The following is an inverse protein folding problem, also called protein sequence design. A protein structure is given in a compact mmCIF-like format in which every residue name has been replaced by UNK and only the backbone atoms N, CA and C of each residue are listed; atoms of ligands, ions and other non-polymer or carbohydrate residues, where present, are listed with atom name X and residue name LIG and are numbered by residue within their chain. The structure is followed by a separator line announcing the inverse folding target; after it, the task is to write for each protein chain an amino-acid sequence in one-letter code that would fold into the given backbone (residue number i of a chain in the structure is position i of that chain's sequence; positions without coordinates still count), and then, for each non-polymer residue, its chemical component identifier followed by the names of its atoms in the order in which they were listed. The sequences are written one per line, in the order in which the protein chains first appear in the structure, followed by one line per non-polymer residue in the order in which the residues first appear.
data_IF_307244011021
#
_entry.id   IF_307244011021
#
_cell.length_a   1.000
_cell.length_b   1.000
_cell.length_c   1.000
_cell.angle_alpha   90.00
_cell.angle_beta   90.00
_cell.angle_gamma   90.00
#
_symmetry.space_group_name_H-M   'P 1'
#
loop_
_entity.id
_entity.type
_entity.pdbx_description
1 polymer ?
#
# COMPACT_ATOMS: atom_id res chain seq x y z
N UNK A 1 6.00 -7.17 7.12
CA UNK A 1 5.78 -5.81 7.30
C UNK A 1 6.12 -4.98 5.83
N UNK A 2 5.29 -4.42 5.36
CA UNK A 2 5.90 -3.39 4.37
C UNK A 2 7.51 -2.66 4.57
N UNK A 3 8.14 -2.07 3.34
CA UNK A 3 8.85 -0.91 3.65
C UNK A 3 8.31 0.14 3.97
N UNK A 4 8.93 0.62 4.71
CA UNK A 4 8.53 2.33 4.97
C UNK A 4 8.68 3.32 3.65
N UNK A 5 8.17 4.32 3.22
CA UNK A 5 7.85 4.76 1.90
C UNK A 5 9.16 5.97 1.90
N UNK A 6 9.77 6.40 3.34
CA UNK A 6 10.62 7.38 3.83
C UNK A 6 11.48 7.19 4.17
N UNK A 7 13.20 7.03 4.00
CA UNK A 7 13.74 6.53 4.91
C UNK A 7 14.14 7.24 5.81
N UNK A 8 14.45 7.13 6.84
CA UNK A 8 14.87 7.56 8.48
C UNK A 8 16.17 9.04 7.85
N UNK A 9 17.12 8.78 7.03
CA UNK A 9 17.69 9.88 7.04
C UNK A 9 17.21 10.95 6.23
N UNK A 10 16.25 10.23 5.05
CA UNK A 10 15.38 11.48 4.48
C UNK A 10 14.21 12.14 4.91
N UNK A 11 14.16 11.16 6.16
CA UNK A 11 13.04 12.09 6.91
C UNK A 11 13.80 12.94 7.93
N UNK A 12 15.00 12.82 8.64
CA UNK A 12 15.75 13.66 9.27
C UNK A 12 16.44 14.99 8.36
N UNK A 13 16.74 14.83 7.39
CA UNK A 13 17.22 15.34 6.32
C UNK A 13 15.90 17.17 6.46
N UNK A 14 14.59 16.29 6.70
CA UNK A 14 13.31 17.08 6.72
C UNK A 14 13.04 18.19 7.90
N UNK A 15 13.50 17.70 9.32
CA UNK A 15 13.68 18.10 10.27
C UNK A 15 14.41 19.01 10.68
N UNK A 16 13.47 20.18 11.39
CA UNK A 16 13.80 21.14 11.93
C UNK A 16 14.75 20.74 13.37
N UNK A 17 14.33 19.28 14.07
CA UNK A 17 14.27 18.94 15.02
C UNK A 17 15.65 17.81 15.46
N UNK A 18 16.04 17.89 16.42
CA UNK A 18 17.04 16.58 16.67
C UNK A 18 16.68 16.12 17.72
N UNK A 19 17.12 14.78 18.25
CA UNK A 19 16.74 13.57 19.06
C UNK A 19 16.90 14.57 20.52
N UNK A 20 17.71 15.74 20.55
CA UNK A 20 18.52 16.62 21.58
C UNK A 20 17.07 17.33 22.01
N UNK A 21 16.63 18.20 20.99
CA UNK A 21 15.13 18.88 21.54
C UNK A 21 13.83 17.38 21.75
N UNK A 22 13.64 16.70 21.39
CA UNK A 22 12.55 15.97 22.10
C UNK A 22 13.45 15.37 23.15
N UNK A 23 14.39 15.46 23.69
CA UNK A 23 15.49 14.58 24.97
C UNK A 23 15.30 13.28 24.68
N UNK A 24 15.22 12.53 23.46
CA UNK A 24 15.71 11.67 23.22
C UNK A 24 16.76 10.94 23.19
N UNK A 25 17.40 9.59 23.78
CA UNK A 25 18.83 9.55 23.78
C UNK A 25 19.35 9.10 22.44
N UNK A 26 20.34 9.88 22.11
CA UNK A 26 21.10 9.58 20.73
C UNK A 26 22.16 8.13 20.97
N UNK A 27 22.38 7.99 21.77
CA UNK A 27 23.50 6.51 21.61
C UNK A 27 22.17 5.65 22.84
N UNK A 28 21.62 5.75 23.44
CA UNK A 28 20.81 4.67 23.97
C UNK A 28 20.63 3.71 23.22
N UNK A 29 21.12 2.49 23.07
CA UNK A 29 19.96 1.32 22.11
C UNK A 29 19.42 0.28 22.71
N UNK A 30 18.10 0.25 22.35
CA UNK A 30 17.47 -1.15 23.02
C UNK A 30 18.67 -2.54 22.63
N UNK A 31 17.88 -3.85 23.06
CA UNK A 31 18.51 -4.76 22.45
C UNK A 31 19.11 -5.21 21.18
N UNK A 32 18.48 -4.01 20.11
CA UNK A 32 18.92 -4.68 18.91
C UNK A 32 20.52 -3.73 18.42
N UNK A 33 21.04 -3.26 19.56
CA UNK A 33 21.69 -1.54 18.91
C UNK A 33 21.25 -0.50 17.80
N UNK A 34 20.20 -0.44 17.71
CA UNK A 34 19.84 0.39 17.35
C UNK A 34 19.43 1.98 18.35
N UNK A 35 19.69 3.05 17.69
CA UNK A 35 19.48 4.51 18.80
C UNK A 35 17.77 4.12 19.15
N UNK A 36 17.85 5.40 19.94
CA UNK A 36 16.18 4.90 20.44
C UNK A 36 15.25 6.35 19.60
N UNK A 37 16.58 6.85 18.89
CA UNK A 37 15.98 8.15 18.27
C UNK A 37 15.58 7.81 16.80
N UNK A 38 16.07 6.66 16.31
CA UNK A 38 15.96 6.05 14.85
C UNK A 38 15.22 5.31 14.89
N UNK A 39 14.89 3.95 16.06
CA UNK A 39 13.30 3.37 16.34
C UNK A 39 12.08 4.39 16.88
N UNK A 40 11.99 5.70 17.40
CA UNK A 40 11.23 6.37 17.42
C UNK A 40 10.14 6.82 15.75
N UNK A 41 11.55 7.66 15.16
CA UNK A 41 11.37 7.66 13.74
C UNK A 41 10.73 6.60 12.80
N UNK A 42 10.96 5.35 12.91
CA UNK A 42 11.11 4.18 11.94
C UNK A 42 9.01 3.55 12.43
N UNK A 43 9.21 3.59 13.84
CA UNK A 43 7.91 3.41 14.45
C UNK A 43 7.04 4.61 14.05
N UNK A 44 6.88 5.53 14.25
CA UNK A 44 6.52 6.76 13.30
C UNK A 44 6.08 6.67 11.86
N UNK A 45 7.12 6.35 11.19
CA UNK A 45 6.98 6.56 9.70
C UNK A 45 5.90 5.16 9.07
N UNK A 46 6.49 3.92 9.75
CA UNK A 46 5.59 3.04 9.94
C UNK A 46 3.96 2.99 10.08
N UNK A 47 3.99 3.64 11.03
CA UNK A 47 2.11 3.94 11.62
C UNK A 47 1.75 4.76 10.48
N UNK A 48 2.46 6.08 9.96
CA UNK A 48 1.94 7.02 9.63
C UNK A 48 1.73 6.47 7.55
N UNK A 49 2.79 5.56 7.16
CA UNK A 49 2.73 5.00 5.94
C UNK A 49 1.44 3.91 5.90
N UNK A 50 1.18 3.44 6.86
CA UNK A 50 0.00 2.43 7.20
C UNK A 50 -1.35 2.92 6.98
N UNK A 51 -1.26 4.38 7.58
CA UNK A 51 -2.59 5.02 7.93
C UNK A 51 -2.49 5.73 6.14
N UNK A 52 -1.73 6.06 5.65
CA UNK A 52 -1.75 6.14 3.99
C UNK A 52 -2.37 4.75 3.02
N UNK A 53 -1.94 3.78 3.73
CA UNK A 53 -2.03 2.46 3.17
C UNK A 53 -3.93 2.66 3.24
N UNK A 54 -4.21 2.82 4.32
CA UNK A 54 -5.44 2.61 4.97
C UNK A 54 -6.52 3.72 4.27
N UNK A 55 -5.90 5.03 3.84
CA UNK A 55 -6.51 6.21 3.09
C UNK A 55 -6.76 5.69 1.19
N UNK A 56 -5.56 5.04 0.90
CA UNK A 56 -5.74 4.25 -0.06
C UNK A 56 -6.54 3.29 -1.05
N UNK A 57 -6.59 2.15 0.36
CA UNK A 57 -6.89 0.91 -0.09
C UNK A 57 -5.85 -0.07 -0.89
N UNK A 58 -4.36 0.73 -0.77
CA UNK A 58 -3.32 0.04 -1.48
C UNK A 58 -1.95 0.07 -0.91
N UNK A 59 -0.86 -0.65 -1.25
CA UNK A 59 0.05 0.02 -1.01
C UNK A 59 1.49 0.12 -2.25
N UNK A 60 2.26 1.22 -1.54
CA UNK A 60 3.37 1.46 -2.67
C UNK A 60 4.23 0.74 -2.78
N UNK A 61 4.53 -1.01 -2.15
CA UNK A 61 5.37 -1.98 -2.93
C UNK A 61 4.71 -3.10 -4.00
N UNK A 62 6.10 -2.72 -4.95
CA UNK A 62 5.75 -3.97 -5.51
C UNK A 62 5.90 -5.49 -5.02
N UNK A 63 4.48 -6.12 -5.19
CA UNK A 63 4.24 -7.47 -4.94
C UNK A 63 3.54 -8.83 -5.72
N UNK A 64 4.29 -9.85 -5.36
CA UNK A 64 3.28 -10.87 -6.24
C UNK A 64 2.66 -11.39 -5.42
N UNK A 65 1.23 -11.80 -6.20
CA UNK A 65 0.64 -12.44 -5.64
C UNK A 65 -0.03 -13.77 -6.48
N UNK A 66 -1.25 -14.70 -5.86
CA UNK A 66 -1.53 -16.00 -6.22
C UNK A 66 -2.98 -15.50 -5.77
N UNK A 67 -4.31 -15.84 -6.87
CA UNK A 67 -5.11 -15.75 -6.06
C UNK A 67 -6.54 -16.66 -7.11
N UNK A 68 -7.37 -17.27 -6.20
CA UNK A 68 -8.72 -18.01 -6.97
C UNK A 68 -9.74 -17.44 -6.70
N UNK A 69 -9.97 -16.56 -8.04
CA UNK A 69 -11.18 -15.41 -8.39
C UNK A 69 -12.17 -15.98 -9.06
N UNK A 70 -13.78 -15.28 -8.63
CA UNK A 70 -14.68 -15.60 -9.51
C UNK A 70 -14.93 -15.38 -11.15
N UNK A 71 -15.18 -15.92 -11.85
CA UNK A 71 -15.00 -15.73 -13.51
C UNK A 71 -16.16 -14.46 -13.43
N UNK A 72 -16.44 -14.70 -14.51
CA UNK A 72 -16.79 -12.95 -15.46
C UNK A 72 -18.11 -13.10 -16.67
N UNK A 73 -18.32 -14.58 -17.19
CA UNK A 73 -18.69 -14.79 -18.12
C UNK A 73 -18.68 -13.83 -19.27
N UNK A 74 -17.44 -13.07 -19.38
CA UNK A 74 -17.09 -12.43 -20.38
C UNK A 74 -15.03 -12.70 -20.34
N UNK A 75 -14.75 -11.50 -21.25
CA UNK A 75 -13.52 -11.51 -21.68
C UNK A 75 -12.51 -10.72 -20.53
N UNK A 76 -13.20 -9.86 -19.74
CA UNK A 76 -12.42 -9.07 -18.66
C UNK A 76 -12.17 -9.93 -17.46
N UNK A 77 -11.18 -9.99 -16.84
CA UNK A 77 -11.38 -10.33 -15.27
C UNK A 77 -10.88 -9.13 -14.01
N UNK A 78 -12.04 -8.69 -13.06
CA UNK A 78 -11.22 -7.80 -12.38
C UNK A 78 -10.46 -8.26 -11.21
N UNK A 79 -9.07 -7.71 -11.04
CA UNK A 79 -8.17 -8.04 -10.14
C UNK A 79 -8.74 -6.94 -8.95
N UNK A 80 -8.35 -7.89 -7.37
CA UNK A 80 -8.76 -7.13 -6.38
C UNK A 80 -7.34 -6.53 -6.00
N UNK A 81 -6.37 -6.54 -6.07
CA UNK A 81 -5.05 -6.05 -6.22
C UNK A 81 -4.02 -5.18 -7.27
N UNK A 82 -3.93 -4.35 -6.78
CA UNK A 82 -3.89 -2.97 -8.02
C UNK A 82 -2.67 -2.06 -7.72
N UNK A 83 -2.44 -1.53 -8.41
CA UNK A 83 -2.32 -1.44 -10.19
C UNK A 83 -1.87 -2.71 -10.74
N UNK A 84 -2.19 -3.83 -11.54
CA UNK A 84 -1.40 -4.77 -12.23
C UNK A 84 -0.31 -3.99 -13.01
N UNK A 85 0.75 -4.65 -12.75
CA UNK A 85 1.85 -4.23 -13.29
C UNK A 85 2.05 -5.70 -14.42
N UNK A 86 1.91 -6.89 -14.17
CA UNK A 86 2.08 -7.99 -14.94
C UNK A 86 1.22 -8.94 -14.52
N UNK A 87 1.10 -10.31 -15.45
CA UNK A 87 0.59 -11.50 -15.06
C UNK A 87 1.62 -12.75 -15.42
N UNK A 88 1.87 -14.07 -14.12
CA UNK A 88 2.66 -14.70 -14.78
C UNK A 88 2.14 -15.72 -14.83
N UNK A 89 0.92 -16.64 -14.36
CA UNK A 89 -0.14 -16.97 -14.90
C UNK A 89 -1.64 -17.36 -14.58
N UNK A 90 -2.35 -17.65 -15.46
CA UNK A 90 -3.54 -17.65 -15.50
C UNK A 90 -4.09 -18.89 -16.12
N UNK A 91 -5.42 -19.61 -14.72
CA UNK A 91 -5.19 -21.28 -15.22
C UNK A 91 -7.16 -21.26 -14.77
N UNK A 92 -7.51 -21.39 -15.90
CA UNK A 92 -9.43 -21.98 -15.53
C UNK A 92 -9.39 -23.16 -15.15
N UNK A 93 -10.31 -23.00 -13.98
CA UNK A 93 -10.57 -24.32 -13.75
C UNK A 93 -12.39 -24.49 -13.70
N UNK A 94 -12.60 -25.58 -14.85
CA UNK A 94 -13.51 -26.33 -15.34
C UNK A 94 -13.95 -28.15 -14.83
N UNK A 95 -15.05 -28.14 -14.98
CA UNK A 95 -15.43 -29.87 -15.14
C UNK A 95 -14.90 -30.73 -15.64
N UNK A 96 -14.56 -30.22 -17.14
CA UNK A 96 -13.41 -30.96 -17.26
C UNK A 96 -12.12 -31.17 -17.22
N UNK A 97 -11.51 -30.29 -16.41
CA UNK A 97 -10.32 -30.08 -15.91
C UNK A 97 -9.61 -28.63 -15.74
N UNK A 98 -8.19 -28.47 -15.96
CA UNK A 98 -7.69 -27.21 -15.80
C UNK A 98 -6.95 -26.92 -16.86
N UNK A 99 -7.52 -25.72 -17.62
CA UNK A 99 -6.84 -24.76 -18.99
C UNK A 99 -6.24 -23.77 -18.54
N UNK A 100 -4.82 -24.08 -19.20
CA UNK A 100 -3.54 -22.94 -18.94
C UNK A 100 -3.73 -21.99 -19.83
N UNK A 101 -4.61 -20.72 -19.75
CA UNK A 101 -4.02 -19.75 -20.77
C UNK A 101 -2.94 -19.05 -20.64
N UNK A 102 -2.21 -19.01 -22.13
CA UNK A 102 -0.65 -18.68 -22.45
C UNK A 102 -1.31 -16.84 -21.98
N UNK A 103 -0.29 -16.51 -21.61
CA UNK A 103 0.11 -15.09 -20.83
C UNK A 103 0.38 -14.14 -22.27
N UNK A 104 0.67 -14.46 -23.49
CA UNK A 104 0.69 -13.78 -24.40
C UNK A 104 -0.69 -12.96 -25.35
N UNK A 105 -1.51 -14.13 -24.71
CA UNK A 105 -3.25 -14.35 -24.76
C UNK A 105 -4.00 -13.35 -23.88
N UNK A 106 -3.74 -12.93 -22.78
CA UNK A 106 -4.23 -12.39 -21.85
C UNK A 106 -3.15 -10.28 -22.15
N UNK A 107 -4.22 -9.65 -22.44
CA UNK A 107 -4.03 -7.94 -22.28
C UNK A 107 -4.24 -7.47 -20.52
N UNK A 108 -3.03 -7.01 -20.22
CA UNK A 108 -2.60 -6.17 -18.74
C UNK A 108 -3.62 -4.86 -18.79
N UNK A 109 -4.38 -4.75 -18.28
CA UNK A 109 -4.94 -3.60 -17.86
C UNK A 109 -4.80 -3.33 -16.04
N UNK A 110 -4.65 -1.87 -15.98
CA UNK A 110 -4.23 -1.57 -14.81
C UNK A 110 -5.39 -1.93 -13.08
N UNK A 111 -6.44 -2.62 -13.96
CA UNK A 111 -7.50 -2.88 -12.66
C UNK A 111 -8.22 -4.34 -13.15
N UNK A 112 -7.88 -4.77 -14.05
CA UNK A 112 -8.31 -6.16 -14.58
C UNK A 112 -7.70 -7.12 -15.50
N UNK A 113 -7.62 -7.82 -15.88
CA UNK A 113 -7.11 -8.25 -17.17
C UNK A 113 -8.21 -9.06 -18.47
N UNK A 114 -7.76 -8.80 -19.69
CA UNK A 114 -8.83 -8.85 -20.50
C UNK A 114 -7.92 -10.50 -21.54
N UNK A 115 -9.16 -11.15 -22.13
CA UNK A 115 -8.55 -12.24 -22.98
C UNK A 115 -8.47 -11.59 -24.07
N UNK A 116 -7.59 -11.87 -25.10
CA UNK A 116 -7.46 -11.50 -26.34
C UNK A 116 -8.23 -12.06 -27.62
N UNK A 117 -8.65 -11.33 -28.31
CA UNK A 117 -9.77 -11.80 -29.71
C UNK A 117 -8.92 -13.46 -30.48
N UNK A 118 -8.04 -13.88 -30.19
CA UNK A 118 -7.08 -14.82 -30.54
C UNK A 118 -6.63 -15.88 -29.68
N UNK A 119 -7.29 -15.30 -28.01
CA UNK A 119 -6.94 -16.80 -26.88
C UNK A 119 -7.89 -17.70 -27.72
N UNK A 120 -7.18 -19.25 -27.25
CA UNK A 120 -8.14 -20.32 -27.57
C UNK A 120 -9.15 -20.40 -26.73
N UNK A 121 -9.35 -19.58 -25.69
CA UNK A 121 -10.83 -19.48 -24.68
C UNK A 121 -11.42 -18.03 -25.07
N UNK A 122 -13.11 -17.84 -25.24
CA UNK A 122 -13.39 -16.74 -26.00
C UNK A 122 -13.45 -16.21 -24.23
N UNK A 123 -14.25 -16.55 -23.40
CA UNK A 123 -14.13 -16.04 -22.09
C UNK A 123 -13.90 -16.31 -20.69
N UNK A 124 -14.17 -16.30 -20.07
CA UNK A 124 -13.75 -16.37 -18.41
C UNK A 124 -15.28 -16.66 -18.03
N UNK A 125 -15.07 -18.06 -17.31
CA UNK A 125 -15.86 -18.96 -17.34
C UNK A 125 -16.86 -18.21 -16.00
N UNK A 126 -18.28 -18.44 -16.17
CA UNK A 126 -19.33 -17.90 -15.11
C UNK A 126 -18.84 -19.39 -13.92
N UNK A 127 -18.65 -18.43 -12.89
CA UNK A 127 -18.72 -19.64 -11.64
C UNK A 127 -17.64 -19.27 -10.36
N UNK A 128 -17.47 -19.73 -9.55
CA UNK A 128 -16.50 -19.40 -8.46
C UNK A 128 -15.60 -19.98 -8.47
N UNK A 129 -14.72 -19.27 -7.79
CA UNK A 129 -13.08 -20.03 -7.91
C UNK A 129 -12.71 -20.32 -9.03
N UNK A 130 -13.53 -19.98 -10.18
CA UNK A 130 -13.06 -20.64 -11.45
C UNK A 130 -11.77 -20.39 -12.79
N UNK A 131 -11.12 -18.98 -12.00
CA UNK A 131 -9.67 -18.81 -12.38
C UNK A 131 -8.90 -18.66 -11.01
N UNK A 132 -7.62 -19.13 -11.53
CA UNK A 132 -6.27 -18.52 -10.26
C UNK A 132 -5.76 -18.02 -11.35
N UNK A 133 -5.29 -17.06 -10.60
CA UNK A 133 -3.87 -15.79 -11.67
C UNK A 133 -3.59 -15.79 -10.27
N UNK A 134 -1.70 -15.75 -10.85
CA UNK A 134 -1.06 -15.15 -10.12
C UNK A 134 0.02 -13.99 -10.83
N UNK A 135 -0.14 -12.94 -9.87
CA UNK A 135 -0.24 -10.77 -10.90
C UNK A 135 1.02 -10.18 -9.95
N UNK A 136 1.70 -9.81 -10.38
CA UNK A 136 2.38 -8.84 -9.84
C UNK A 136 1.48 -7.67 -10.00
N UNK A 137 1.22 -7.06 -8.74
CA UNK A 137 0.53 -5.45 -8.42
C UNK A 137 1.42 -4.47 -7.52
N UNK A 138 1.65 -2.93 -7.72
CA UNK A 138 1.81 -2.21 -6.80
C UNK A 138 2.13 -1.10 -7.59
N UNK A 139 3.26 -0.07 -7.17
CA UNK A 139 3.61 1.06 -7.94
C UNK A 139 5.06 1.07 -7.79
N UNK A 140 6.00 0.94 -9.33
CA UNK A 140 7.57 0.84 -9.00
C UNK A 140 7.60 1.87 -7.73
N UNK A 141 7.42 3.12 -8.06
CA UNK A 141 8.26 4.11 -7.23
C UNK A 141 6.72 4.71 -6.17
N UNK A 142 7.29 5.12 -4.81
CA UNK A 142 6.30 6.04 -4.11
C UNK A 142 6.52 7.60 -5.12
N UNK A 143 4.98 7.98 -4.94
CA UNK A 143 5.08 9.50 -5.50
C UNK A 143 5.67 10.84 -4.50
N UNK A 144 6.34 11.57 -5.36
CA UNK A 144 6.83 12.51 -4.15
C UNK A 144 5.92 12.78 -3.30
N UNK A 145 4.47 13.35 -3.86
CA UNK A 145 3.29 13.71 -2.97
C UNK A 145 3.00 12.97 -1.71
N UNK A 146 2.94 11.56 -2.12
CA UNK A 146 2.87 10.88 -0.74
C UNK A 146 3.92 10.49 0.17
N UNK A 147 5.13 10.63 -0.44
CA UNK A 147 6.75 11.02 0.80
C UNK A 147 6.20 11.86 1.82
N UNK A 148 6.51 13.20 0.45
CA UNK A 148 6.25 14.30 1.79
C UNK A 148 5.06 14.40 2.51
N UNK A 149 3.39 13.48 2.20
CA UNK A 149 2.42 13.23 2.94
C UNK A 149 3.02 12.68 4.40
N UNK A 150 3.62 11.49 4.13
CA UNK A 150 4.40 10.82 5.05
C UNK A 150 5.22 11.87 6.22
N UNK A 151 6.33 12.41 5.37
CA UNK A 151 6.53 13.50 6.36
C UNK A 151 6.26 14.45 7.07
N UNK A 152 5.20 14.95 6.13
CA UNK A 152 4.20 15.46 7.13
C UNK A 152 3.58 15.39 8.47
N UNK A 153 3.31 14.26 7.88
CA UNK A 153 2.20 13.51 8.87
C UNK A 153 3.26 12.94 10.38
N UNK A 154 4.38 12.57 10.27
CA UNK A 154 5.11 12.42 10.85
C UNK A 154 6.27 13.75 11.77
N UNK A 155 6.27 14.53 10.93
CA UNK A 155 6.49 16.20 11.55
C UNK A 155 5.42 16.46 12.37
N UNK A 156 4.42 16.46 12.33
CA UNK A 156 3.14 17.02 13.22
C UNK A 156 3.24 16.13 14.30
N UNK A 157 3.60 15.00 14.35
CA UNK A 157 3.39 14.35 15.56
C UNK A 157 4.77 14.56 16.23
N UNK A 158 5.77 14.34 15.96
CA UNK A 158 6.52 15.18 16.49
C UNK A 158 6.86 16.13 17.40
N UNK A 159 6.50 17.62 16.37
CA UNK A 159 5.81 18.63 17.26
C UNK A 159 5.04 18.17 18.20
N UNK A 160 3.90 17.52 18.27
CA UNK A 160 3.10 17.40 19.29
C UNK A 160 3.69 16.42 20.56
N UNK A 161 4.73 15.91 20.29
CA UNK A 161 5.63 15.23 21.23
C UNK A 161 6.35 16.20 22.04
N UNK A 162 6.58 17.24 21.11
CA UNK A 162 7.67 18.52 21.89
C UNK A 162 6.58 18.87 22.65
N UNK A 163 5.81 19.64 22.01
CA UNK A 163 4.72 20.51 23.25
C UNK A 163 4.06 20.39 24.11
N UNK A 164 3.62 18.89 24.09
CA UNK A 164 3.17 18.03 25.34
C UNK A 164 3.89 18.03 26.49
N UNK A 165 5.43 18.79 25.92
CA UNK A 165 6.50 18.37 27.04
C UNK A 165 6.88 16.85 27.84
N UNK A 166 6.16 15.98 27.57
CA UNK A 166 5.92 14.81 28.35
C UNK A 166 6.58 13.53 27.63
N UNK A 167 7.86 14.04 28.63
CA UNK A 167 9.08 12.85 28.16
C UNK A 167 8.85 11.68 28.61
N UNK A 168 7.77 11.02 28.15
CA UNK A 168 6.86 9.44 28.53
C UNK A 168 6.83 9.67 30.14
N UNK A 169 5.44 9.22 29.80
CA UNK A 169 5.03 9.27 31.08
C UNK A 169 3.75 7.83 31.07
N UNK A 170 4.44 6.57 31.36
CA UNK A 170 3.89 5.72 31.89
C UNK A 170 2.93 5.50 33.54
N UNK A 171 2.06 6.94 33.24
CA UNK A 171 0.94 7.01 34.37
C UNK A 171 0.39 5.27 34.84
N UNK A 172 0.76 4.42 35.03
CA UNK A 172 0.20 3.48 35.97
C UNK A 172 -0.09 2.68 34.24
N UNK A 173 -1.63 2.38 33.81
CA UNK A 173 -1.97 1.41 32.82
C UNK A 173 -2.70 2.02 31.65
N UNK A 174 -1.90 3.41 31.91
CA UNK A 174 -2.88 4.20 30.35
C UNK A 174 -1.85 4.40 29.77
N UNK A 175 -1.86 3.75 28.10
CA UNK A 175 -1.12 4.44 27.02
C UNK A 175 -1.79 5.81 26.32
N UNK A 176 -0.91 7.00 26.26
CA UNK A 176 -1.31 7.50 25.29
C UNK A 176 -1.34 7.69 24.25
N UNK A 177 -1.55 7.84 23.12
CA UNK A 177 -1.52 7.83 21.76
C UNK A 177 -1.61 9.49 21.00
N UNK A 178 -0.16 9.78 21.13
CA UNK A 178 -0.61 11.34 19.88
C UNK A 178 -1.20 11.41 18.64
N UNK A 179 -2.46 11.97 18.46
CA UNK A 179 -2.99 11.67 16.91
C UNK A 179 -2.49 13.04 16.35
N UNK A 180 -2.65 13.10 14.86
CA UNK A 180 -2.39 13.77 13.98
C UNK A 180 -3.44 14.75 13.89
N UNK A 181 -3.75 16.32 14.08
CA UNK A 181 -5.17 17.22 13.72
C UNK A 181 -4.95 16.57 12.54
N UNK A 182 -7.08 16.78 12.53
CA UNK A 182 -7.47 16.19 11.85
C UNK A 182 -8.04 16.98 10.40
N UNK A 183 -7.53 18.46 10.82
CA UNK A 183 -6.84 19.15 9.17
C UNK A 183 -6.31 18.43 8.34
N UNK A 184 -4.72 18.36 9.10
CA UNK A 184 -3.42 17.66 8.71
C UNK A 184 -3.89 16.47 7.53
N UNK A 185 -4.58 16.00 8.61
CA UNK A 185 -4.33 14.64 8.34
C UNK A 185 -5.75 14.52 6.89
N UNK A 186 -6.81 15.71 6.72
CA UNK A 186 -7.15 15.83 5.78
C UNK A 186 -6.41 16.06 4.29
N UNK A 187 -6.08 17.18 4.46
CA UNK A 187 -5.43 17.56 3.36
C UNK A 187 -4.38 16.67 2.90
N UNK A 188 -3.52 15.65 3.92
CA UNK A 188 -2.81 14.70 3.14
C UNK A 188 -3.20 13.85 2.40
N UNK A 189 -4.76 13.58 3.23
CA UNK A 189 -5.72 12.43 2.25
C UNK A 189 -6.07 12.87 0.95
N UNK A 190 -5.98 14.05 1.18
CA UNK A 190 -6.57 15.00 -0.26
C UNK A 190 -5.88 14.51 -1.35
N UNK A 191 -4.47 14.95 -0.88
CA UNK A 191 -3.09 15.47 -2.01
C UNK A 191 -2.95 14.02 -2.44
N UNK A 192 -3.04 12.83 -1.48
CA UNK A 192 -2.40 11.73 -1.99
C UNK A 192 -3.53 10.53 -2.20
N UNK A 193 -5.28 11.25 -2.36
CA UNK A 193 -6.33 10.46 -3.16
C UNK A 193 -6.31 10.18 -4.64
N UNK A 194 -5.34 11.19 -5.09
CA UNK A 194 -5.51 10.79 -6.76
C UNK A 194 -4.51 9.51 -7.12
N UNK A 195 -3.48 8.82 -6.08
CA UNK A 195 -3.20 8.10 -6.35
C UNK A 195 -3.40 6.56 -5.60
N UNK A 196 -5.06 6.74 -5.49
CA UNK A 196 -5.83 5.20 -4.87
C UNK A 196 -5.83 4.36 -6.51
N UNK A 197 -6.04 3.13 -5.80
CA UNK A 197 -5.83 2.21 -7.12
C UNK A 197 -6.93 2.47 -7.99
N UNK A 198 -6.81 1.85 -9.42
CA UNK A 198 -7.71 2.29 -10.53
C UNK A 198 -9.21 1.30 -10.15
N UNK A 199 -10.01 1.71 -10.57
CA UNK A 199 -11.44 1.63 -10.12
C UNK A 199 -11.40 0.53 -11.44
N UNK A 200 -11.94 -0.54 -11.13
CA UNK A 200 -13.05 -1.41 -12.40
C UNK A 200 -13.98 -1.08 -12.88
N UNK A 201 -14.14 -0.60 -13.80
CA UNK A 201 -15.86 -0.15 -14.74
C UNK A 201 -15.82 -1.11 -15.57
N UNK A 202 -16.51 -2.20 -15.63
CA UNK A 202 -16.99 -2.92 -16.96
C UNK A 202 -16.96 -1.95 -18.05
N UNK A 203 -16.42 -2.17 -19.25
CA UNK A 203 -16.79 -1.29 -20.59
C UNK A 203 -18.10 -1.90 -20.63
N UNK A 204 -18.91 -0.75 -20.90
CA UNK A 204 -20.52 -0.50 -21.27
C UNK A 204 -20.88 -1.52 -22.42
N UNK A 205 -21.39 -2.59 -22.19
CA UNK A 205 -22.34 -3.31 -23.23
C UNK A 205 -22.48 -2.39 -24.28
N UNK A 206 -22.13 -2.45 -25.77
CA UNK A 206 -22.65 -1.80 -27.03
C UNK A 206 -23.54 -2.55 -27.31
N UNK A 207 -24.97 -2.95 -26.66
CA UNK A 207 -25.80 -4.06 -27.65
C UNK A 207 -26.47 -3.20 -28.81
#
# INVERSE_FOLDING_TARGET
MPAPYVSVEELEAELSWTAEDLGVPTTDTDGDGTPQWTNLLERLLREECERVDDWLGTTFEITTTTATLDGTDGDELPLPKRPVQSVASVTIHTEDGDTTVPVEDVVVEEAFIALLPSADVDAFPDGRRSVSVEWTYGYETVPGPVREGVIRLVRKRLAMIEEDGLKQESVGDGSWTYQVPADVRQEVRASVARYAPPRYSPAAEVI
#
